data_IF_226889387853
#
_entry.id   IF_226889387853
#
_cell.length_a   1.000
_cell.length_b   1.000
_cell.length_c   1.000
_cell.angle_alpha   90.00
_cell.angle_beta   90.00
_cell.angle_gamma   90.00
#
_symmetry.space_group_name_H-M   'P 1'
#
loop_
_entity.id
_entity.type
_entity.pdbx_description
1 polymer ?
#
# COMPACT_ATOMS: atom_id res chain seq x y z
N UNK A 1 -21.58 -2.68 0.11
CA UNK A 1 -21.03 -3.10 -1.46
C UNK A 1 -20.13 -1.98 -2.31
N UNK A 2 -20.05 -1.20 -2.33
CA UNK A 2 -19.12 -0.44 -3.15
C UNK A 2 -17.87 -0.18 -2.80
N UNK A 3 -17.67 -0.12 -1.37
CA UNK A 3 -16.44 0.08 -0.52
C UNK A 3 -15.34 -1.36 -0.71
N UNK A 4 -15.91 -2.80 -0.48
CA UNK A 4 -15.68 -3.94 -1.12
C UNK A 4 -15.21 -4.24 -2.51
N UNK A 5 -15.57 -3.75 -3.42
CA UNK A 5 -15.14 -3.50 -5.07
C UNK A 5 -13.97 -3.27 -4.74
N UNK A 6 -14.03 -1.46 -4.69
CA UNK A 6 -12.46 -1.01 -4.28
C UNK A 6 -11.69 -1.50 -3.60
N UNK A 7 -11.96 -1.73 -2.37
CA UNK A 7 -10.76 -2.58 -1.74
C UNK A 7 -10.12 -3.94 -2.72
N UNK A 8 -11.02 -4.78 -3.46
CA UNK A 8 -10.79 -5.54 -4.57
C UNK A 8 -9.45 -5.07 -5.76
N UNK A 9 -9.68 -4.19 -5.90
CA UNK A 9 -9.12 -3.32 -6.98
C UNK A 9 -7.69 -3.02 -6.11
N UNK A 10 -7.54 -2.02 -5.09
CA UNK A 10 -6.73 -1.51 -4.53
C UNK A 10 -5.61 -2.57 -4.15
N UNK A 11 -5.81 -3.96 -3.58
CA UNK A 11 -5.68 -4.68 -2.82
C UNK A 11 -4.06 -5.08 -3.72
N UNK A 12 -4.30 -5.89 -5.26
CA UNK A 12 -3.53 -5.91 -6.33
C UNK A 12 -2.70 -4.76 -6.73
N UNK A 13 -3.14 -3.73 -6.75
CA UNK A 13 -1.87 -2.22 -6.86
C UNK A 13 -1.23 -2.47 -5.54
N UNK A 14 -1.81 -2.84 -4.85
CA UNK A 14 -0.94 -2.60 -3.09
C UNK A 14 -0.13 -3.70 -3.21
N UNK A 15 -0.13 -4.42 -3.29
CA UNK A 15 0.67 -6.06 -3.76
C UNK A 15 1.90 -5.78 -4.70
N UNK A 16 1.59 -5.39 -5.76
CA UNK A 16 2.35 -4.73 -7.02
C UNK A 16 3.58 -4.15 -6.67
N UNK A 17 3.27 -2.69 -6.24
CA UNK A 17 3.99 -2.00 -5.52
C UNK A 17 4.61 -1.91 -4.23
N UNK A 18 3.90 -3.01 -3.37
CA UNK A 18 5.49 -2.88 -2.37
C UNK A 18 5.93 -4.11 -2.91
N UNK A 19 6.14 -5.31 -3.86
CA UNK A 19 7.07 -6.01 -4.13
C UNK A 19 8.16 -5.48 -5.25
N UNK A 20 7.72 -4.57 -5.93
CA UNK A 20 8.44 -3.83 -6.38
C UNK A 20 9.12 -2.99 -5.14
N UNK A 21 8.96 -2.21 -4.52
CA UNK A 21 9.60 -1.39 -3.44
C UNK A 21 10.72 -2.45 -2.60
N UNK A 22 9.98 -3.86 -2.42
CA UNK A 22 10.85 -4.65 -2.03
C UNK A 22 12.01 -5.16 -2.83
N UNK A 23 12.00 -5.22 -4.07
CA UNK A 23 12.72 -5.33 -5.00
C UNK A 23 13.92 -4.75 -5.06
N UNK A 24 13.56 -3.42 -5.55
CA UNK A 24 14.09 -2.40 -5.66
C UNK A 24 15.12 -1.95 -4.59
N UNK A 25 14.21 -1.71 -3.69
CA UNK A 25 15.43 -1.39 -2.09
C UNK A 25 16.16 -2.89 -1.78
N UNK A 26 16.05 -3.78 -2.35
CA UNK A 26 16.99 -5.10 -1.38
C UNK A 26 17.76 -4.79 -2.97
N UNK A 27 17.61 -4.55 -4.12
CA UNK A 27 18.27 -4.92 -4.95
C UNK A 27 19.03 -3.32 -5.57
N UNK A 28 19.10 -2.55 -4.50
CA UNK A 28 19.90 -1.05 -4.68
C UNK A 28 21.24 -1.19 -4.89
N UNK A 29 21.97 -2.13 -4.37
CA UNK A 29 23.39 -2.39 -5.08
C UNK A 29 23.64 -3.05 -6.64
N UNK A 30 22.90 -3.40 -6.89
CA UNK A 30 22.61 -4.08 -8.50
C UNK A 30 21.82 -3.55 -9.53
N UNK A 31 21.01 -2.07 -9.01
CA UNK A 31 20.29 -2.01 -10.31
C UNK A 31 21.58 -0.71 -10.41
N UNK A 32 21.40 -0.49 -12.07
CA UNK A 32 21.71 0.83 -11.91
C UNK A 32 21.08 1.75 -11.51
N UNK A 33 21.86 3.13 -11.22
CA UNK A 33 21.56 4.56 -10.31
C UNK A 33 20.21 4.90 -10.85
N UNK A 34 20.12 5.34 -12.03
CA UNK A 34 19.25 5.71 -12.54
C UNK A 34 17.58 5.36 -12.40
N UNK A 35 17.54 3.82 -12.92
CA UNK A 35 16.50 3.01 -12.76
C UNK A 35 15.73 2.99 -10.87
N UNK A 36 16.89 3.03 -10.16
CA UNK A 36 16.61 3.15 -8.45
C UNK A 36 16.27 4.62 -8.12
N UNK A 37 16.71 5.69 -8.73
CA UNK A 37 16.28 7.24 -8.36
C UNK A 37 14.95 7.12 -8.76
N UNK A 38 14.63 6.70 -9.78
CA UNK A 38 13.12 6.71 -10.46
C UNK A 38 12.29 6.29 -9.76
N UNK A 39 12.13 4.19 -9.76
CA UNK A 39 11.38 3.84 -9.31
C UNK A 39 11.50 3.97 -8.36
N UNK A 40 12.43 3.33 -7.14
CA UNK A 40 12.29 3.36 -6.12
C UNK A 40 11.46 4.55 -5.06
N UNK A 41 12.02 5.85 -5.20
CA UNK A 41 10.76 6.90 -4.89
C UNK A 41 9.64 7.35 -5.24
N UNK A 42 9.62 7.06 -6.64
CA UNK A 42 8.21 6.91 -7.36
C UNK A 42 6.59 6.46 -6.56
N UNK A 43 7.62 4.58 -6.69
CA UNK A 43 6.88 3.78 -6.40
C UNK A 43 6.69 4.01 -4.86
N UNK A 44 7.33 4.17 -4.53
CA UNK A 44 7.17 4.82 -2.72
C UNK A 44 6.00 5.35 -2.33
N UNK A 45 5.99 6.66 -2.46
CA UNK A 45 5.09 7.57 -3.15
C UNK A 45 3.40 7.31 -3.40
N UNK A 46 3.91 6.48 -4.06
CA UNK A 46 2.74 5.51 -5.07
C UNK A 46 2.00 4.72 -3.94
N UNK A 47 3.18 3.60 -3.41
CA UNK A 47 2.61 2.75 -2.30
C UNK A 47 1.90 3.61 -0.96
N UNK A 48 2.56 4.77 -0.61
CA UNK A 48 2.03 5.20 -0.15
C UNK A 48 0.61 5.84 0.18
N UNK A 49 0.30 6.70 -1.35
CA UNK A 49 -1.24 6.94 -1.48
C UNK A 49 -2.19 5.52 -1.69
N UNK A 50 -1.68 4.93 -2.48
CA UNK A 50 -2.53 3.41 -2.30
C UNK A 50 -2.77 3.22 -0.87
N UNK A 51 -1.81 2.72 -0.18
CA UNK A 51 -2.33 2.30 1.51
C UNK A 51 -2.83 3.47 2.42
N UNK A 52 -2.88 4.59 2.07
CA UNK A 52 -3.92 5.64 2.51
C UNK A 52 -5.60 5.65 2.11
N UNK A 53 -5.47 5.15 0.52
CA UNK A 53 -6.67 4.99 0.15
C UNK A 53 -7.28 3.81 1.03
N UNK A 54 -6.43 2.72 0.67
CA UNK A 54 -6.72 1.26 1.40
C UNK A 54 -7.32 1.46 2.98
N UNK A 55 -6.20 2.37 3.77
CA UNK A 55 -7.40 2.26 5.14
C UNK A 55 -8.16 3.33 5.24
N UNK A 56 -8.78 4.84 4.15
CA UNK A 56 -9.81 5.26 4.22
C UNK A 56 -10.96 3.99 3.73
N UNK A 57 -10.48 3.21 2.65
CA UNK A 57 -11.55 2.09 2.85
C UNK A 57 -11.92 1.45 3.56
N UNK A 58 -11.56 0.88 4.29
CA UNK A 58 -11.21 0.15 5.83
C UNK A 58 -11.62 0.81 6.88
N UNK A 59 -11.70 2.19 6.74
CA UNK A 59 -12.02 2.90 8.20
C UNK A 59 -12.74 2.32 9.08
N UNK A 60 -13.83 1.95 8.76
CA UNK A 60 -15.22 1.57 9.53
C UNK A 60 -14.53 -0.08 10.32
N UNK A 61 -13.82 -0.75 9.37
CA UNK A 61 -13.40 -1.80 10.08
C UNK A 61 -12.52 -1.74 10.83
N UNK A 62 -11.41 -0.83 10.40
CA UNK A 62 -10.19 -0.11 11.54
C UNK A 62 -11.04 -0.10 13.27
N UNK A 63 -12.54 1.13 12.64
CA UNK A 63 -12.81 1.78 14.28
C UNK A 63 -13.22 0.51 14.80
N UNK A 64 -13.76 -0.87 14.32
CA UNK A 64 -14.87 -1.69 14.99
C UNK A 64 -13.72 -2.90 15.89
N UNK A 65 -12.81 -2.69 14.86
CA UNK A 65 -11.61 -3.64 15.51
C UNK A 65 -10.72 -3.14 16.76
N UNK A 66 -10.06 -2.07 16.39
CA UNK A 66 -9.07 -1.35 17.39
C UNK A 66 -9.81 -0.14 18.16
N UNK A 67 -11.01 0.43 17.68
CA UNK A 67 -11.57 1.80 18.31
C UNK A 67 -13.24 1.73 19.55
N UNK A 68 -13.62 0.79 18.94
CA UNK A 68 -14.16 0.11 19.75
C UNK A 68 -14.57 -0.19 21.12
N UNK A 69 -14.33 0.87 21.61
CA UNK A 69 -14.44 0.50 23.65
C UNK A 69 -16.05 0.23 24.21
N UNK A 70 -16.05 -1.14 23.87
CA UNK A 70 -17.66 -1.74 24.68
C UNK A 70 -17.84 -3.39 24.52
N UNK A 71 -18.39 -3.57 25.54
CA UNK A 71 -17.93 -5.18 25.34
C UNK A 71 -19.27 -5.68 24.64
N UNK A 72 -18.98 -6.68 24.18
CA UNK A 72 -19.89 -7.43 23.02
C UNK A 72 -20.61 -8.23 23.90
#
# INVERSE_FOLDING_TARGET
>A
MKNALWLKRTNPFLLVVLVVQVATGLGHDILPEEWFEWIHPTGGLLLVLLAAVHLALNWNWVKSVYLSSGPR
#
